data_IF_705286404085
#
_entry.id   IF_705286404085
#
_cell.length_a   1.000
_cell.length_b   1.000
_cell.length_c   1.000
_cell.angle_alpha   90.00
_cell.angle_beta   90.00
_cell.angle_gamma   90.00
#
_symmetry.space_group_name_H-M   'P 1'
#
loop_
_entity.id
_entity.type
_entity.pdbx_description
1 polymer ?
#
# COMPACT_ATOMS: atom_id res chain seq x y z
N UNK A 1 5.38 -3.92 -7.73
CA UNK A 1 5.66 -4.97 -6.46
C UNK A 1 6.58 -4.40 -5.81
N UNK A 2 7.70 -3.89 -6.92
CA UNK A 2 8.89 -3.05 -6.21
C UNK A 2 8.84 -1.93 -5.33
N UNK A 3 7.79 -1.23 -5.67
CA UNK A 3 7.75 0.40 -5.42
C UNK A 3 7.00 0.39 -4.03
N UNK A 4 6.02 -0.34 -3.91
CA UNK A 4 4.83 -0.66 -2.77
C UNK A 4 5.46 -1.08 -2.01
N UNK A 5 7.01 -1.85 -2.10
CA UNK A 5 7.81 -2.19 -0.77
C UNK A 5 8.53 -1.37 -0.20
N UNK A 6 8.77 0.27 -1.62
CA UNK A 6 9.81 1.34 -0.69
C UNK A 6 9.01 2.03 0.34
N UNK A 7 7.40 2.41 -0.20
CA UNK A 7 6.79 3.18 0.64
C UNK A 7 6.48 2.51 2.03
N UNK A 8 6.43 1.04 2.40
CA UNK A 8 6.16 0.24 3.56
C UNK A 8 7.25 0.29 4.21
N UNK A 9 8.28 0.47 3.87
CA UNK A 9 9.70 0.58 4.34
C UNK A 9 9.78 1.96 4.80
N UNK A 10 9.64 2.77 4.60
CA UNK A 10 10.04 4.37 5.18
C UNK A 10 8.97 4.52 5.72
N UNK A 11 7.47 4.00 6.14
CA UNK A 11 6.62 3.98 6.88
C UNK A 11 7.06 3.27 8.45
N UNK A 12 7.85 2.23 8.03
CA UNK A 12 8.23 1.34 9.11
C UNK A 12 9.36 1.84 9.76
N UNK A 13 10.38 3.02 8.83
CA UNK A 13 11.34 3.71 9.53
C UNK A 13 11.07 4.42 9.99
N UNK A 14 9.79 5.52 9.59
CA UNK A 14 9.31 6.52 10.70
C UNK A 14 8.22 5.90 11.94
N UNK A 15 7.86 4.56 12.00
CA UNK A 15 6.72 4.51 12.82
C UNK A 15 6.88 4.55 14.51
N UNK A 16 8.22 4.38 15.00
CA UNK A 16 8.39 5.26 16.32
C UNK A 16 8.00 6.56 16.36
N UNK A 17 8.01 7.30 15.44
CA UNK A 17 8.26 8.85 15.51
C UNK A 17 6.37 8.95 15.52
N UNK A 18 5.78 8.23 14.37
CA UNK A 18 4.33 8.39 13.88
C UNK A 18 3.75 8.20 15.59
N UNK A 19 4.05 7.22 16.01
CA UNK A 19 3.60 6.80 17.50
C UNK A 19 3.68 7.69 18.40
N UNK A 20 4.76 8.24 18.55
CA UNK A 20 5.17 9.51 19.64
C UNK A 20 4.41 10.64 19.40
N UNK A 21 4.26 10.62 17.93
CA UNK A 21 2.91 11.72 17.63
C UNK A 21 1.47 11.63 18.11
N UNK A 22 0.94 10.33 18.66
CA UNK A 22 -0.23 9.90 18.78
C UNK A 22 -0.94 9.32 17.64
N UNK A 23 -0.57 9.57 16.54
CA UNK A 23 -1.07 8.39 15.47
C UNK A 23 -0.80 6.83 15.34
N UNK A 24 -1.32 6.28 14.67
CA UNK A 24 -1.09 4.86 14.07
C UNK A 24 -0.86 4.95 12.58
N UNK A 25 -0.52 3.89 12.08
CA UNK A 25 -0.27 3.30 10.94
C UNK A 25 -1.27 2.15 10.87
N UNK A 26 -2.23 2.18 9.63
CA UNK A 26 -3.02 0.92 9.14
C UNK A 26 -2.67 0.94 7.76
N UNK A 27 -2.24 -0.13 6.84
CA UNK A 27 -2.25 -0.63 5.61
C UNK A 27 -3.31 -1.25 5.19
N UNK A 28 -4.03 -0.68 4.23
CA UNK A 28 -4.96 -1.92 3.52
C UNK A 28 -5.03 -2.40 2.28
N UNK A 29 -4.69 -3.48 1.69
CA UNK A 29 -4.07 -3.94 0.39
C UNK A 29 -5.76 -5.04 -0.29
N UNK A 30 -5.68 -5.52 -1.11
CA UNK A 30 -6.69 -6.27 -2.19
C UNK A 30 -6.29 -7.33 -2.20
N UNK A 31 -4.84 -7.74 -1.23
CA UNK A 31 -4.50 -8.85 -2.05
C UNK A 31 -5.51 -10.02 -1.01
N UNK A 32 -4.88 -11.31 -0.84
CA UNK A 32 -5.44 -11.79 0.07
C UNK A 32 -4.51 -12.05 1.82
N UNK A 33 -5.65 -12.98 2.16
CA UNK A 33 -4.86 -13.02 3.96
C UNK A 33 -3.61 -13.88 4.21
N UNK A 34 -2.72 -14.74 2.90
CA UNK A 34 -1.79 -15.20 2.95
C UNK A 34 -0.30 -14.55 2.46
N UNK A 35 -1.25 -13.32 1.57
CA UNK A 35 0.05 -12.45 0.42
C UNK A 35 0.23 -11.73 1.50
N UNK A 36 -0.84 -10.91 2.37
CA UNK A 36 -0.85 -9.93 3.59
C UNK A 36 0.26 -10.56 4.87
N UNK A 37 0.20 -12.09 5.30
CA UNK A 37 0.70 -12.30 6.52
C UNK A 37 2.65 -12.32 6.31
N UNK A 38 3.10 -12.93 4.51
CA UNK A 38 3.62 -12.98 3.99
C UNK A 38 4.66 -11.34 3.90
N UNK A 39 4.12 -10.66 3.96
CA UNK A 39 4.29 -9.07 3.69
C UNK A 39 4.55 -8.89 5.25
N UNK A 40 4.39 -9.03 5.57
CA UNK A 40 3.87 -8.59 7.29
C UNK A 40 5.09 -9.73 8.02
N UNK A 41 5.30 -10.42 7.78
CA UNK A 41 6.78 -11.40 8.12
C UNK A 41 7.95 -10.84 7.70
N UNK A 42 8.01 -10.85 5.90
CA UNK A 42 9.29 -10.72 5.17
C UNK A 42 9.73 -9.53 4.99
N UNK A 43 8.65 -8.30 5.15
CA UNK A 43 9.49 -6.73 5.67
C UNK A 43 9.13 -6.22 6.81
N UNK A 44 9.12 -7.48 7.50
CA UNK A 44 8.85 -6.88 9.30
C UNK A 44 8.17 -5.79 9.44
N UNK A 45 6.68 -5.84 9.28
CA UNK A 45 5.81 -4.43 9.13
C UNK A 45 5.42 -4.77 10.76
N UNK A 46 6.03 -3.22 11.67
CA UNK A 46 5.40 -3.25 12.77
C UNK A 46 4.24 -2.83 13.17
N UNK A 47 2.84 -2.82 12.16
CA UNK A 47 2.01 -1.84 12.27
C UNK A 47 0.96 -2.92 11.79
N UNK A 48 -0.57 -2.82 12.09
CA UNK A 48 -1.72 -3.19 10.88
C UNK A 48 -1.66 -3.39 9.52
N UNK A 49 -1.77 -4.50 8.66
CA UNK A 49 -1.94 -4.68 7.52
C UNK A 49 -3.63 -5.93 7.42
N UNK A 50 -4.40 -5.12 6.50
CA UNK A 50 -5.77 -5.42 6.48
C UNK A 50 -6.24 -5.75 5.29
N UNK A 51 -6.72 -6.63 4.81
CA UNK A 51 -7.11 -6.86 3.54
C UNK A 51 -8.70 -6.54 3.27
N UNK A 52 -8.57 -5.71 2.12
CA UNK A 52 -9.57 -5.57 1.55
C UNK A 52 -10.19 -6.04 0.56
N UNK A 53 -11.16 -7.24 0.17
CA UNK A 53 -10.74 -8.33 -0.51
C UNK A 53 -12.03 -7.90 -1.65
N UNK A 54 -12.94 -6.86 -1.23
CA UNK A 54 -14.21 -6.68 -1.86
C UNK A 54 -14.35 -4.93 -2.15
N UNK A 55 -12.68 -4.47 -2.02
CA UNK A 55 -12.33 -2.59 -2.23
C UNK A 55 -13.51 -2.07 -1.89
N UNK A 56 -14.32 -1.99 -0.60
CA UNK A 56 -14.97 -1.30 0.08
C UNK A 56 -14.22 -0.07 0.62
N UNK A 57 -12.98 -0.81 1.35
CA UNK A 57 -12.24 0.39 1.75
C UNK A 57 -11.46 1.41 0.08
N UNK A 58 -11.21 0.90 -0.56
CA UNK A 58 -10.23 1.70 -1.65
C UNK A 58 -11.43 2.67 -2.76
N UNK A 59 -12.85 2.09 -2.29
CA UNK A 59 -13.87 2.67 -2.54
C UNK A 59 -14.71 3.79 -1.91
N UNK A 60 -14.37 3.82 -0.89
CA UNK A 60 -14.80 4.73 0.40
C UNK A 60 -13.91 5.72 0.31
N UNK A 61 -12.26 5.64 -0.09
CA UNK A 61 -11.54 6.45 -0.44
C UNK A 61 -11.63 7.10 -1.99
N UNK A 62 -12.57 6.85 -2.61
CA UNK A 62 -12.49 6.91 -4.18
C UNK A 62 -11.19 6.68 -5.09
N UNK A 63 -10.35 5.87 -4.73
CA UNK A 63 -9.46 5.62 -5.31
C UNK A 63 -9.45 4.98 -6.64
N UNK A 64 -9.41 5.34 -7.44
CA UNK A 64 -9.41 5.49 -8.96
C UNK A 64 -8.77 4.01 -9.20
N UNK A 65 -9.88 3.23 -10.17
CA UNK A 65 -9.10 1.69 -10.99
C UNK A 65 -8.31 3.05 -12.37
N UNK A 66 -7.18 2.31 -12.81
CA UNK A 66 -6.19 2.67 -13.64
C UNK A 66 -6.76 1.61 -14.64
N UNK A 67 -6.56 1.95 -16.34
CA UNK A 67 -7.05 1.09 -17.63
C UNK A 67 -5.79 -0.20 -17.02
N UNK A 68 -5.91 -1.15 -17.69
CA UNK A 68 -4.92 -2.10 -17.24
C UNK A 68 -3.62 -1.82 -18.09
N UNK A 69 -4.15 -1.08 -19.44
CA UNK A 69 -3.15 -0.87 -20.39
C UNK A 69 -1.98 -0.06 -19.17
N UNK A 70 -2.50 0.84 -18.78
CA UNK A 70 -1.45 2.09 -18.02
C UNK A 70 -0.31 1.59 -16.60
N UNK A 71 -0.64 -0.06 -16.12
CA UNK A 71 0.37 -0.46 -15.80
C UNK A 71 1.33 -1.38 -16.01
N UNK A 72 0.88 -1.50 -17.35
CA UNK A 72 2.43 -2.53 -18.36
C UNK A 72 3.54 -1.44 -18.50
N UNK A 73 4.25 -1.21 -17.99
CA UNK A 73 5.70 -0.48 -18.15
C UNK A 73 6.82 -1.98 -18.52
N UNK A 74 6.92 -1.81 -19.87
CA UNK A 74 7.99 -3.03 -20.54
C UNK A 74 9.07 -3.75 -19.65
N UNK A 75 9.47 -2.69 -18.22
CA UNK A 75 10.69 -3.23 -17.42
C UNK A 75 10.09 -4.01 -16.36
N UNK A 76 8.89 -4.35 -16.49
CA UNK A 76 8.53 -5.43 -15.64
C UNK A 76 7.78 -6.64 -15.49
N UNK A 77 8.74 -7.44 -16.49
CA UNK A 77 8.59 -8.29 -17.28
C UNK A 77 9.74 -9.25 -16.60
N UNK A 78 11.14 -9.18 -16.13
CA UNK A 78 11.88 -10.14 -15.90
C UNK A 78 11.99 -10.47 -14.33
N UNK A 79 11.12 -9.61 -13.53
CA UNK A 79 11.11 -9.53 -12.02
C UNK A 79 9.51 -10.81 -12.09
N UNK A 80 8.72 -10.45 -12.62
CA UNK A 80 7.43 -11.57 -12.23
C UNK A 80 7.83 -13.24 -12.76
N UNK A 81 8.59 -13.42 -13.97
CA UNK A 81 9.41 -14.39 -14.57
C UNK A 81 10.40 -15.07 -13.34
N UNK A 82 11.22 -14.75 -12.36
CA UNK A 82 11.84 -15.01 -11.78
C UNK A 82 11.03 -15.50 -10.53
N UNK A 83 9.93 -14.90 -9.96
CA UNK A 83 9.39 -15.21 -8.83
C UNK A 83 8.67 -16.57 -9.51
N UNK A 84 7.94 -16.57 -10.68
CA UNK A 84 7.78 -17.85 -11.22
C UNK A 84 8.72 -19.19 -10.95
N UNK A 85 9.74 -19.04 -11.28
CA UNK A 85 10.64 -20.11 -11.24
C UNK A 85 11.28 -20.48 -9.74
N UNK A 86 11.18 -19.96 -9.01
CA UNK A 86 11.71 -19.74 -7.61
C UNK A 86 10.36 -20.78 -6.83
N UNK A 87 9.59 -21.29 -7.38
CA UNK A 87 8.73 -22.47 -6.95
C UNK A 87 7.70 -21.39 -6.10
N UNK A 88 7.46 -20.35 -6.10
CA UNK A 88 6.42 -19.64 -5.39
C UNK A 88 5.14 -19.69 -5.63
N UNK A 89 4.08 -20.04 -5.65
CA UNK A 89 2.88 -20.22 -5.48
C UNK A 89 2.90 -18.59 -5.22
N UNK A 90 2.83 -18.15 -7.06
CA UNK A 90 1.92 -16.86 -6.82
C UNK A 90 0.25 -17.24 -7.18
N UNK A 91 -0.34 -17.03 -5.65
CA UNK A 91 -1.63 -16.99 -5.06
C UNK A 91 -2.15 -16.35 -6.58
N UNK A 92 -3.85 -16.39 -6.97
CA UNK A 92 -4.35 -15.59 -8.13
C UNK A 92 -3.98 -13.78 -7.35
N UNK A 93 -3.71 -13.47 -9.01
CA UNK A 93 -3.31 -11.98 -8.22
C UNK A 93 -4.57 -11.79 -8.07
N UNK A 94 -4.23 -11.00 -6.80
CA UNK A 94 -5.67 -10.34 -6.43
C UNK A 94 -6.81 -9.21 -7.44
N UNK A 95 -7.53 -9.54 -7.37
CA UNK A 95 -8.84 -9.63 -8.96
C UNK A 95 -8.92 -8.03 -9.33
N UNK A 96 -8.04 -7.17 -8.51
CA UNK A 96 -7.97 -5.95 -9.26
C UNK A 96 -6.63 -5.31 -9.27
N UNK A 97 -5.30 -5.87 -10.08
CA UNK A 97 -4.21 -5.50 -10.29
C UNK A 97 -3.97 -4.11 -10.61
N UNK A 98 -5.56 -3.14 -11.28
CA UNK A 98 -4.93 -2.04 -11.46
C UNK A 98 -5.73 -1.07 -10.38
N UNK A 99 -5.98 -1.42 -9.36
CA UNK A 99 -6.38 -0.15 -7.97
C UNK A 99 -4.87 0.26 -8.07
N UNK A 100 -5.30 1.79 -8.01
CA UNK A 100 -3.99 2.40 -7.20
C UNK A 100 -4.18 2.84 -5.94
N UNK A 101 -3.14 3.43 -5.50
CA UNK A 101 -2.69 3.22 -3.96
C UNK A 101 -3.49 5.07 -3.22
N UNK A 102 -3.48 5.22 -2.06
CA UNK A 102 -3.30 6.68 -1.85
C UNK A 102 -3.24 6.72 -0.12
N UNK A 103 -2.91 7.58 0.23
CA UNK A 103 -2.65 7.82 1.97
C UNK A 103 -3.81 9.00 2.35
N UNK A 104 -4.19 8.57 3.64
CA UNK A 104 -5.13 9.11 4.33
C UNK A 104 -4.24 9.63 5.25
N UNK A 105 -4.54 10.95 6.19
CA UNK A 105 -4.20 10.89 7.93
C UNK A 105 -5.50 11.43 8.08
N UNK A 106 -6.40 10.83 8.98
CA UNK A 106 -7.75 10.47 9.61
C UNK A 106 -7.27 11.41 10.96
N UNK A 107 -7.76 12.50 11.37
CA UNK A 107 -7.68 12.95 12.68
C UNK A 107 -8.65 12.57 13.75
N UNK A 108 -8.95 12.97 14.66
CA UNK A 108 -10.01 12.61 15.62
C UNK A 108 -11.20 13.11 15.27
N UNK A 109 -12.00 11.84 14.98
CA UNK A 109 -13.77 11.84 14.35
C UNK A 109 -13.79 11.64 13.25
N UNK A 110 -14.39 11.88 12.50
CA UNK A 110 -14.33 11.86 10.72
C UNK A 110 -13.84 12.98 10.08
N UNK A 111 -12.76 13.55 10.51
CA UNK A 111 -12.16 14.64 9.75
C UNK A 111 -10.68 13.71 9.35
N UNK A 112 -10.70 14.31 7.51
CA UNK A 112 -9.68 13.76 7.03
C UNK A 112 -8.23 15.20 6.64
N UNK A 113 -7.09 15.19 7.61
CA UNK A 113 -6.39 16.21 7.52
C UNK A 113 -5.62 16.14 6.25
N UNK A 114 -5.49 15.20 6.08
CA UNK A 114 -4.48 15.18 4.51
C UNK A 114 -4.76 13.50 3.78
N UNK A 115 -4.82 13.92 2.20
CA UNK A 115 -5.14 12.56 1.54
C UNK A 115 -3.91 13.33 0.05
N UNK A 116 -3.86 11.92 -0.11
CA UNK A 116 -2.61 11.69 -1.37
C UNK A 116 -3.59 10.54 -2.32
N UNK A 117 -3.65 10.79 -3.27
CA UNK A 117 -4.15 9.66 -3.86
C UNK A 117 -2.95 9.46 -4.82
N UNK A 118 -2.63 8.06 -5.51
CA UNK A 118 -1.37 7.86 -5.84
C UNK A 118 -2.13 8.53 -7.60
N UNK A 119 -0.97 8.72 -8.19
CA UNK A 119 -1.45 9.08 -9.80
C UNK A 119 -1.25 8.01 -10.45
N UNK A 120 -0.03 7.17 -10.09
CA UNK A 120 0.81 5.88 -10.80
C UNK A 120 1.18 5.26 -9.52
N UNK A 121 1.10 3.81 -9.92
CA UNK A 121 2.30 2.69 -9.00
C UNK A 121 3.45 3.00 -8.36
N UNK A 122 4.40 4.52 -8.60
CA UNK A 122 5.23 4.82 -8.21
C UNK A 122 5.08 5.74 -7.50
N UNK A 123 3.85 6.43 -7.56
CA UNK A 123 3.59 7.95 -7.03
C UNK A 123 3.23 7.38 -5.50
N UNK A 124 4.04 7.59 -4.49
CA UNK A 124 2.95 7.58 -3.27
C UNK A 124 3.09 8.97 -2.48
N UNK A 125 2.59 9.27 -1.29
CA UNK A 125 2.57 10.08 -0.27
C UNK A 125 4.12 10.33 0.61
N UNK A 126 4.58 11.78 0.06
CA UNK A 126 5.90 12.13 0.87
C UNK A 126 5.63 12.00 2.33
N UNK A 127 6.60 11.23 3.18
CA UNK A 127 6.57 10.80 4.39
C UNK A 127 6.64 12.12 5.03
N UNK A 128 7.16 13.28 4.98
CA UNK A 128 7.30 14.49 5.48
C UNK A 128 6.17 15.13 5.53
N UNK A 129 4.86 15.08 4.93
CA UNK A 129 3.87 15.82 4.17
C UNK A 129 3.00 14.81 5.26
N UNK A 130 3.11 13.53 5.08
CA UNK A 130 2.13 12.85 6.34
C UNK A 130 2.50 13.27 7.95
N UNK A 131 3.60 13.42 8.05
CA UNK A 131 3.66 13.66 9.67
C UNK A 131 4.13 15.02 9.71
N UNK A 132 4.01 15.88 8.93
CA UNK A 132 3.11 17.10 8.99
C UNK A 132 1.78 17.89 9.34
N UNK A 133 0.84 16.80 9.14
CA UNK A 133 -0.39 16.48 8.73
C UNK A 133 -0.99 15.81 10.31
N UNK A 134 0.25 15.30 11.08
CA UNK A 134 -0.44 14.40 12.56
C UNK A 134 -0.57 15.35 13.34
N UNK A 135 -0.22 16.90 13.18
CA UNK A 135 -0.32 18.15 14.39
C UNK A 135 -1.20 18.77 14.31
#
# INVERSE_FOLDING_TARGET
MRIELEHAAQLRGEYDRIQKQGAEVVTIGTGNADYANAFVHDEEIPFPVLVDDEAKAAHAASIERVSVFGLFSPDSFPGAWRAWKAGHRIGKPGARTNQLGGTFVVGPGPVVRYEHRDAHTADHAPIEEILAALH
#
